data_IF_460009966369
#
_entry.id   IF_460009966369
#
_cell.length_a   1.000
_cell.length_b   1.000
_cell.length_c   1.000
_cell.angle_alpha   90.00
_cell.angle_beta   90.00
_cell.angle_gamma   90.00
#
_symmetry.space_group_name_H-M   'P 1'
#
loop_
_entity.id
_entity.type
_entity.pdbx_description
1 polymer ?
#
# COMPACT_ATOMS: atom_id res chain seq x y z
N UNK A 1 -30.22 1.05 28.78
CA UNK A 1 -30.06 1.17 27.54
C UNK A 1 -28.63 0.27 27.17
N UNK A 2 -29.41 -0.85 26.26
CA UNK A 2 -28.79 -1.87 26.01
C UNK A 2 -27.55 -1.43 25.38
N UNK A 3 -26.40 -1.79 25.21
CA UNK A 3 -24.87 -1.35 24.44
C UNK A 3 -25.05 -2.17 23.57
N UNK A 4 -24.75 -1.93 22.16
CA UNK A 4 -24.55 -2.58 20.83
C UNK A 4 -23.71 -3.28 20.90
N UNK A 5 -23.43 -4.64 20.27
CA UNK A 5 -22.43 -5.60 20.62
C UNK A 5 -20.95 -5.19 19.93
N UNK A 6 -20.12 -5.32 20.20
CA UNK A 6 -18.43 -4.63 20.30
C UNK A 6 -18.68 -5.76 18.81
N UNK A 7 -18.16 -4.56 17.89
CA UNK A 7 -17.55 -4.45 16.48
C UNK A 7 -16.78 -6.49 16.70
N UNK A 8 -16.41 -6.57 15.77
CA UNK A 8 -15.30 -7.82 15.14
C UNK A 8 -14.38 -7.19 15.14
N UNK A 9 -13.68 -6.16 14.92
CA UNK A 9 -12.39 -5.58 15.23
C UNK A 9 -12.22 -4.79 16.30
N UNK A 10 -13.05 -4.77 17.39
CA UNK A 10 -13.09 -4.38 19.07
C UNK A 10 -12.48 -5.88 19.69
N UNK A 11 -13.11 -6.59 19.28
CA UNK A 11 -13.26 -8.10 20.07
C UNK A 11 -11.71 -8.69 19.38
N UNK A 12 -11.11 -8.80 18.49
CA UNK A 12 -10.05 -9.20 17.80
C UNK A 12 -8.79 -7.79 18.48
N UNK A 13 -9.33 -6.81 18.51
CA UNK A 13 -8.24 -6.03 19.37
C UNK A 13 -7.97 -5.79 20.47
N UNK A 14 -8.87 -6.21 21.19
CA UNK A 14 -8.48 -6.69 22.47
C UNK A 14 -8.24 -7.89 22.93
N UNK A 15 -8.38 -8.85 22.07
CA UNK A 15 -8.17 -10.46 22.57
C UNK A 15 -6.32 -10.26 21.34
N UNK A 16 -5.88 -9.17 20.72
CA UNK A 16 -4.42 -9.23 20.33
C UNK A 16 -3.43 -7.83 21.07
N UNK A 17 -4.18 -6.99 22.43
CA UNK A 17 -3.48 -6.21 22.97
C UNK A 17 -3.25 -5.37 21.54
N UNK A 18 -4.38 -4.86 20.86
CA UNK A 18 -3.86 -3.92 19.42
C UNK A 18 -3.50 -2.30 20.47
N UNK A 19 -4.34 -1.92 21.62
CA UNK A 19 -3.89 -0.39 21.54
C UNK A 19 -5.39 0.60 21.31
N UNK A 20 -5.25 1.75 21.35
CA UNK A 20 -6.09 2.27 20.69
C UNK A 20 -5.88 2.67 19.13
N UNK A 21 -7.35 2.26 18.65
CA UNK A 21 -7.81 2.48 16.70
C UNK A 21 -7.03 4.25 16.43
N UNK A 22 -5.85 3.81 15.40
CA UNK A 22 -5.61 5.27 14.85
C UNK A 22 -6.06 5.66 13.78
N UNK A 23 -6.89 4.49 12.41
CA UNK A 23 -6.66 4.63 11.39
C UNK A 23 -7.91 3.91 10.77
N UNK A 24 -8.64 4.12 10.09
CA UNK A 24 -9.46 2.79 9.02
C UNK A 24 -9.35 2.80 7.74
N UNK A 25 -9.16 1.89 6.92
CA UNK A 25 -9.11 1.62 5.76
C UNK A 25 -10.26 0.90 4.67
N UNK A 26 -11.11 1.19 4.32
CA UNK A 26 -12.06 0.85 3.22
C UNK A 26 -11.40 0.69 2.14
N UNK A 27 -11.36 -0.50 1.07
CA UNK A 27 -11.18 -0.60 -0.14
C UNK A 27 -12.78 -0.07 -0.88
N UNK A 28 -12.65 1.18 -1.09
CA UNK A 28 -14.10 1.67 -1.60
C UNK A 28 -13.92 1.74 -2.85
N UNK A 29 -14.49 0.52 -3.63
CA UNK A 29 -15.41 0.20 -4.87
C UNK A 29 -17.01 1.69 -5.15
N UNK A 30 -16.77 2.15 -4.26
CA UNK A 30 -17.62 3.42 -4.07
C UNK A 30 -17.72 4.39 -5.07
N UNK A 31 -16.45 4.82 -5.14
CA UNK A 31 -16.39 6.19 -6.25
C UNK A 31 -17.05 5.67 -7.79
N UNK A 32 -16.56 4.45 -8.40
CA UNK A 32 -16.85 4.16 -9.50
C UNK A 32 -18.81 4.58 -9.65
N UNK A 33 -19.61 3.27 -9.05
CA UNK A 33 -21.26 3.63 -8.78
C UNK A 33 -21.38 4.94 -8.28
N UNK A 34 -21.09 5.57 -7.31
CA UNK A 34 -21.24 7.18 -7.37
C UNK A 34 -21.26 8.16 -8.56
N UNK A 35 -20.23 7.74 -9.34
CA UNK A 35 -19.99 8.36 -11.11
C UNK A 35 -21.12 8.00 -11.45
N UNK A 36 -21.49 6.80 -11.17
CA UNK A 36 -23.05 5.83 -12.11
C UNK A 36 -24.26 7.07 -11.80
N UNK A 37 -24.38 6.96 -10.50
CA UNK A 37 -25.75 7.42 -9.39
C UNK A 37 -25.44 8.64 -10.46
N UNK A 38 -24.53 9.71 -10.19
CA UNK A 38 -24.71 11.30 -10.49
C UNK A 38 -24.67 11.28 -12.28
N UNK A 39 -24.15 10.19 -12.91
CA UNK A 39 -24.53 10.36 -14.55
C UNK A 39 -25.85 9.68 -14.96
N UNK A 40 -26.89 9.05 -14.35
CA UNK A 40 -28.21 8.92 -13.98
C UNK A 40 -29.00 10.24 -13.69
N UNK A 41 -28.65 10.96 -12.57
CA UNK A 41 -29.13 12.00 -12.49
C UNK A 41 -29.01 12.91 -13.60
N UNK A 42 -27.66 12.99 -14.17
CA UNK A 42 -27.75 14.27 -15.30
C UNK A 42 -28.68 14.04 -16.59
N UNK A 43 -28.43 12.10 -16.96
CA UNK A 43 -29.76 11.62 -17.74
C UNK A 43 -30.99 12.29 -17.48
N UNK A 44 -31.71 11.74 -16.06
CA UNK A 44 -32.79 12.33 -16.24
C UNK A 44 -33.28 13.87 -16.11
N UNK A 45 -32.09 14.94 -15.78
CA UNK A 45 -32.23 16.09 -15.73
C UNK A 45 -32.53 16.76 -17.25
N UNK A 46 -31.58 15.97 -18.35
CA UNK A 46 -31.66 16.23 -19.60
C UNK A 46 -32.93 16.02 -20.27
N UNK A 47 -33.42 14.77 -20.23
CA UNK A 47 -34.91 14.21 -20.67
C UNK A 47 -35.75 15.18 -20.33
N UNK A 48 -35.61 15.24 -18.46
CA UNK A 48 -37.11 16.37 -18.22
C UNK A 48 -36.78 17.59 -18.86
N UNK A 49 -35.68 17.85 -18.94
CA UNK A 49 -35.59 19.43 -19.88
C UNK A 49 -36.00 19.47 -22.00
N UNK A 50 -35.57 18.36 -22.06
CA UNK A 50 -36.31 18.25 -23.36
C UNK A 50 -37.58 18.17 -23.63
N UNK A 51 -38.22 17.40 -22.80
CA UNK A 51 -39.74 17.19 -22.56
C UNK A 51 -40.24 18.90 -22.20
N UNK A 52 -40.04 18.98 -21.59
CA UNK A 52 -40.46 20.68 -21.25
C UNK A 52 -40.11 21.83 -22.38
N UNK A 53 -39.26 21.91 -23.55
CA UNK A 53 -39.84 22.16 -24.86
C UNK A 53 -40.47 21.81 -25.77
N UNK A 54 -40.86 20.42 -25.59
CA UNK A 54 -41.83 20.09 -26.75
C UNK A 54 -43.45 20.99 -26.76
N UNK A 55 -43.81 21.15 -25.51
CA UNK A 55 -45.48 21.64 -25.33
C UNK A 55 -45.51 22.86 -24.61
N UNK A 56 -46.00 23.74 -24.55
CA UNK A 56 -46.39 24.61 -24.04
C UNK A 56 -48.35 24.87 -24.45
N UNK A 57 -49.03 24.08 -23.46
CA UNK A 57 -49.63 24.94 -21.96
C UNK A 57 -50.32 23.51 -21.17
N UNK A 58 -49.48 22.66 -20.26
CA UNK A 58 -50.19 21.93 -18.98
C UNK A 58 -49.10 22.59 -17.76
N UNK A 59 -49.56 23.46 -16.96
CA UNK A 59 -49.21 23.89 -16.03
C UNK A 59 -49.28 22.63 -14.82
N UNK A 60 -50.43 21.73 -15.50
CA UNK A 60 -50.75 20.53 -14.36
C UNK A 60 -49.91 19.43 -14.71
N UNK A 61 -48.90 19.40 -15.91
CA UNK A 61 -47.94 18.37 -16.28
C UNK A 61 -46.74 18.65 -14.95
N UNK A 62 -46.17 19.80 -14.72
CA UNK A 62 -45.40 20.36 -14.61
C UNK A 62 -45.82 20.38 -12.58
N UNK A 63 -46.63 20.50 -12.22
CA UNK A 63 -46.67 20.08 -10.65
C UNK A 63 -46.12 18.03 -10.96
N UNK A 64 -47.36 17.41 -11.62
CA UNK A 64 -47.11 15.73 -11.47
C UNK A 64 -46.29 15.80 -11.96
N UNK A 65 -45.04 16.01 -12.63
CA UNK A 65 -43.55 15.80 -13.26
C UNK A 65 -42.94 16.59 -12.25
N UNK A 66 -43.31 17.41 -11.51
CA UNK A 66 -41.91 17.70 -10.05
C UNK A 66 -42.65 16.79 -9.16
N UNK A 67 -43.51 16.37 -8.66
CA UNK A 67 -43.57 15.07 -7.86
C UNK A 67 -42.59 13.86 -8.24
N UNK A 68 -42.65 13.51 -9.15
CA UNK A 68 -42.62 12.57 -9.97
C UNK A 68 -40.68 12.62 -9.83
N UNK A 69 -40.33 13.70 -10.26
CA UNK A 69 -39.19 14.07 -10.03
C UNK A 69 -38.22 13.79 -8.38
N UNK A 70 -39.23 14.60 -7.37
CA UNK A 70 -38.77 14.43 -6.51
C UNK A 70 -38.88 12.85 -5.60
N UNK A 71 -40.21 12.09 -6.16
CA UNK A 71 -39.85 10.78 -5.95
C UNK A 71 -38.88 9.76 -6.38
N UNK A 72 -38.46 10.37 -7.69
CA UNK A 72 -37.21 9.65 -8.05
C UNK A 72 -35.93 10.08 -7.75
N UNK A 73 -35.69 11.28 -6.91
CA UNK A 73 -35.05 11.70 -6.32
C UNK A 73 -34.91 11.24 -5.26
N UNK A 74 -35.81 11.43 -3.99
CA UNK A 74 -35.74 10.49 -3.27
C UNK A 74 -35.49 9.25 -2.94
N UNK A 75 -35.75 8.60 -4.12
CA UNK A 75 -35.91 7.09 -4.26
C UNK A 75 -34.20 6.83 -4.41
N UNK A 76 -33.67 8.08 -5.44
CA UNK A 76 -31.77 7.54 -5.88
C UNK A 76 -31.10 7.81 -4.70
N UNK A 77 -31.84 8.78 -3.58
CA UNK A 77 -30.94 9.32 -2.44
C UNK A 77 -31.27 8.19 -1.02
N UNK A 78 -32.33 7.71 -1.05
CA UNK A 78 -32.50 6.61 -0.03
C UNK A 78 -31.73 5.34 -0.70
N UNK A 79 -31.62 4.87 -1.98
CA UNK A 79 -30.83 3.84 -2.71
C UNK A 79 -29.47 3.70 -2.39
N UNK A 80 -29.33 5.21 -2.68
CA UNK A 80 -27.73 5.50 -2.54
C UNK A 80 -27.07 5.31 -1.28
N UNK A 81 -28.11 5.85 -0.03
CA UNK A 81 -27.94 6.00 1.40
C UNK A 81 -27.84 4.47 1.81
N UNK A 82 -28.89 3.51 1.59
CA UNK A 82 -28.56 2.23 1.62
C UNK A 82 -27.80 1.24 1.39
N UNK A 83 -27.34 1.70 0.15
CA UNK A 83 -26.17 1.29 -0.51
C UNK A 83 -24.72 1.40 -0.18
N UNK A 84 -24.62 2.95 0.25
CA UNK A 84 -23.62 3.55 1.35
C UNK A 84 -23.10 2.37 2.45
N UNK A 85 -24.15 2.25 3.06
CA UNK A 85 -24.35 1.47 4.32
C UNK A 85 -24.55 0.28 4.11
N UNK A 86 -25.04 -0.54 3.40
CA UNK A 86 -24.46 -2.09 2.80
C UNK A 86 -23.10 -1.78 2.24
N UNK A 87 -22.45 -1.37 1.81
CA UNK A 87 -21.01 -1.39 0.68
C UNK A 87 -19.97 -0.82 1.85
N UNK A 88 -20.38 0.03 3.51
CA UNK A 88 -19.01 0.39 4.25
C UNK A 88 -19.25 -0.74 4.79
N UNK A 89 -19.92 -2.00 4.81
CA UNK A 89 -19.48 -3.20 5.60
C UNK A 89 -19.23 -4.88 4.05
N UNK A 90 -18.95 -4.70 2.79
CA UNK A 90 -18.52 -5.35 1.71
C UNK A 90 -16.93 -4.34 1.35
N UNK A 91 -16.43 -5.82 0.80
CA UNK A 91 -15.25 -5.85 0.86
C UNK A 91 -13.89 -6.36 2.29
N UNK A 92 -13.16 -5.52 2.06
CA UNK A 92 -11.51 -5.63 2.60
C UNK A 92 -12.02 -4.19 3.75
N UNK A 93 -11.57 -4.37 4.98
CA UNK A 93 -11.32 -3.43 6.21
C UNK A 93 -9.85 -3.69 6.38
N UNK A 94 -9.28 -2.49 6.80
CA UNK A 94 -8.25 -2.54 7.83
C UNK A 94 -8.25 -1.53 8.18
N UNK A 95 -7.85 -2.11 10.08
CA UNK A 95 -7.43 -1.37 10.97
C UNK A 95 -6.17 -1.20 11.31
N UNK A 96 -5.59 -0.29 11.83
CA UNK A 96 -4.06 0.56 12.06
C UNK A 96 -4.43 0.90 13.39
N UNK A 97 -3.83 0.34 14.69
CA UNK A 97 -4.04 0.22 16.00
C UNK A 97 -2.61 0.71 16.64
N UNK A 98 -2.47 0.86 17.39
CA UNK A 98 -1.46 1.45 17.84
C UNK A 98 -0.14 0.58 18.31
N UNK A 99 -0.48 -0.92 18.36
CA UNK A 99 0.26 -2.42 18.08
C UNK A 99 0.00 -3.03 17.18
N UNK A 100 -0.82 -3.09 16.21
CA UNK A 100 -0.65 -3.47 15.82
C UNK A 100 -1.50 -3.58 13.91
N UNK A 101 -2.25 -4.45 13.51
CA UNK A 101 -3.29 -3.73 12.17
C UNK A 101 -4.12 -5.26 12.30
N UNK A 102 -5.66 -5.06 12.15
CA UNK A 102 -6.87 -5.77 11.59
C UNK A 102 -7.04 -6.17 10.32
N UNK A 103 -7.27 -7.24 10.15
CA UNK A 103 -7.80 -6.96 8.42
C UNK A 103 -9.37 -8.00 9.04
N UNK A 104 -10.25 -7.26 8.15
CA UNK A 104 -11.20 -7.75 7.80
C UNK A 104 -11.80 -8.15 6.29
N UNK A 105 -12.39 -9.30 6.40
CA UNK A 105 -13.00 -9.27 4.62
C UNK A 105 -14.27 -10.17 4.74
N UNK A 106 -15.13 -9.40 4.26
CA UNK A 106 -16.82 -9.21 4.19
C UNK A 106 -17.48 -9.54 2.90
N UNK A 107 -17.86 -10.92 2.86
CA UNK A 107 -19.07 -11.16 1.83
C UNK A 107 -20.11 -10.74 1.98
N UNK A 108 -20.69 -9.60 1.54
CA UNK A 108 -22.16 -9.41 1.66
C UNK A 108 -21.83 -8.61 3.53
N UNK A 109 -22.47 -9.52 4.17
CA UNK A 109 -22.89 -9.01 5.81
C UNK A 109 -22.23 -9.95 6.26
N UNK A 110 -21.75 -11.12 5.76
CA UNK A 110 -20.64 -12.31 6.35
C UNK A 110 -19.49 -12.12 6.78
N UNK A 111 -18.83 -11.62 7.94
CA UNK A 111 -17.46 -12.04 7.92
C UNK A 111 -16.91 -13.45 7.33
N UNK A 112 -16.17 -13.17 6.29
CA UNK A 112 -15.55 -14.48 5.73
C UNK A 112 -14.02 -14.97 6.65
N UNK A 113 -13.61 -13.75 6.33
CA UNK A 113 -12.44 -13.87 6.77
C UNK A 113 -11.55 -12.94 7.87
N UNK A 114 -10.86 -13.00 9.07
CA UNK A 114 -10.64 -12.00 9.69
C UNK A 114 -9.23 -12.56 10.06
N UNK A 115 -8.11 -11.36 10.48
CA UNK A 115 -6.61 -11.59 10.88
C UNK A 115 -6.14 -10.19 11.98
N UNK A 116 -5.30 -10.67 12.79
CA UNK A 116 -4.65 -9.34 13.58
C UNK A 116 -3.18 -10.27 13.89
N UNK A 117 -2.66 -9.21 13.58
CA UNK A 117 -1.26 -8.99 13.85
C UNK A 117 -0.73 -8.21 14.68
N UNK A 118 0.62 -8.03 15.66
CA UNK A 118 1.10 -7.52 16.39
C UNK A 118 2.11 -6.69 15.28
N UNK A 119 2.84 -5.56 15.57
CA UNK A 119 4.05 -5.10 14.92
C UNK A 119 4.93 -5.51 14.90
N UNK A 120 5.41 -6.16 16.47
CA UNK A 120 6.25 -6.67 16.66
C UNK A 120 6.24 -8.23 16.39
N UNK A 121 5.15 -8.95 16.06
CA UNK A 121 5.23 -10.23 15.10
C UNK A 121 5.35 -10.28 13.84
N UNK A 122 5.46 -9.47 13.39
CA UNK A 122 5.87 -9.07 11.54
C UNK A 122 7.44 -9.45 11.81
N UNK A 123 7.78 -10.60 11.23
CA UNK A 123 9.07 -11.24 10.64
C UNK A 123 9.53 -10.47 9.44
N UNK A 124 8.87 -10.57 8.23
CA UNK A 124 9.39 -10.10 7.20
C UNK A 124 8.11 -9.39 6.27
N UNK A 125 8.58 -8.20 5.34
CA UNK A 125 7.44 -7.13 4.85
C UNK A 125 8.36 -7.61 2.93
N UNK A 126 7.08 -8.47 2.17
CA UNK A 126 7.77 -8.23 1.29
C UNK A 126 6.91 -7.15 -0.03
N UNK A 127 7.96 -6.79 -0.55
CA UNK A 127 7.12 -5.81 -1.58
C UNK A 127 6.75 -6.49 -3.30
N UNK A 128 5.54 -6.81 -3.52
CA UNK A 128 5.56 -7.41 -5.14
C UNK A 128 5.21 -6.26 -5.87
N UNK A 129 5.58 -6.37 -7.51
CA UNK A 129 5.24 -5.13 -8.26
C UNK A 129 4.48 -5.80 -9.13
N UNK A 130 3.36 -5.41 -9.38
CA UNK A 130 2.76 -6.26 -11.28
C UNK A 130 2.37 -5.14 -11.66
N UNK A 131 2.36 -5.68 -13.10
CA UNK A 131 2.12 -4.55 -14.41
C UNK A 131 0.75 -5.30 -14.40
N UNK A 132 -0.12 -4.12 -15.01
CA UNK A 132 -1.40 -3.94 -15.55
C UNK A 132 -1.74 -2.83 -16.61
N UNK A 133 -1.54 -3.79 -17.71
CA UNK A 133 -1.94 -2.96 -18.97
C UNK A 133 -3.54 -2.70 -18.65
N UNK A 134 -3.96 -1.24 -18.90
CA UNK A 134 -4.77 -0.35 -18.85
C UNK A 134 -5.52 -0.23 -20.34
N UNK A 135 -6.54 -0.52 -21.01
CA UNK A 135 -6.79 0.25 -22.20
C UNK A 135 -7.97 1.92 -21.91
N UNK A 136 -7.83 2.40 -22.37
CA UNK A 136 -8.50 3.58 -21.78
C UNK A 136 -8.31 4.82 -23.57
N UNK A 137 -9.42 4.36 -23.91
CA UNK A 137 -9.40 5.33 -25.39
C UNK A 137 -8.69 5.37 -26.74
N UNK A 138 -7.97 3.69 -26.47
CA UNK A 138 -7.54 3.45 -27.69
C UNK A 138 -6.26 3.13 -27.44
N UNK A 139 -5.73 4.09 -26.25
CA UNK A 139 -4.51 4.49 -25.85
C UNK A 139 -3.69 3.11 -24.78
N UNK A 140 -2.81 2.02 -24.68
CA UNK A 140 -2.63 1.29 -23.83
C UNK A 140 -1.55 1.83 -22.96
N UNK A 141 -2.03 2.41 -21.36
CA UNK A 141 -0.98 2.40 -20.35
C UNK A 141 -0.42 1.59 -19.62
N UNK A 142 0.24 1.27 -19.45
CA UNK A 142 1.46 0.45 -18.05
C UNK A 142 0.85 1.30 -16.79
N UNK A 143 0.30 0.21 -15.71
CA UNK A 143 0.19 0.64 -14.47
C UNK A 143 0.42 -0.22 -13.66
N UNK A 144 1.54 0.55 -12.74
CA UNK A 144 2.39 -0.08 -11.89
C UNK A 144 1.10 -0.37 -10.15
N UNK A 145 1.21 -2.05 -10.32
CA UNK A 145 0.44 -2.01 -8.96
C UNK A 145 1.59 -2.68 -7.48
N UNK A 146 1.36 -1.96 -6.42
CA UNK A 146 2.22 -2.51 -5.65
C UNK A 146 1.25 -2.94 -4.73
N UNK A 147 2.06 -4.01 -4.08
CA UNK A 147 1.09 -4.82 -3.42
C UNK A 147 2.27 -5.14 -2.43
N UNK A 148 1.84 -6.20 -0.79
CA UNK A 148 2.72 -6.11 0.29
C UNK A 148 2.32 -7.31 0.94
N UNK A 149 3.02 -8.44 0.90
CA UNK A 149 2.81 -9.53 2.14
C UNK A 149 3.38 -9.05 3.43
N UNK A 150 2.94 -9.70 4.46
CA UNK A 150 3.42 -9.52 5.85
C UNK A 150 3.36 -10.88 6.58
N UNK A 151 4.91 -11.50 6.67
CA UNK A 151 5.07 -12.66 7.81
C UNK A 151 5.06 -12.88 9.09
N UNK A 152 4.57 -13.59 9.71
CA UNK A 152 4.96 -13.27 11.63
C UNK A 152 5.96 -14.15 11.50
N UNK A 153 6.57 -13.65 12.60
CA UNK A 153 7.32 -14.61 13.13
C UNK A 153 7.31 -16.24 13.57
N UNK A 154 6.45 -16.95 13.51
CA UNK A 154 5.86 -17.88 13.44
C UNK A 154 5.65 -18.22 11.71
N UNK A 155 6.44 -17.73 10.81
CA UNK A 155 6.18 -17.94 9.60
C UNK A 155 4.85 -17.80 8.65
N UNK A 156 3.96 -17.90 9.55
CA UNK A 156 2.56 -17.63 9.23
C UNK A 156 2.31 -16.21 7.94
N UNK A 157 1.65 -16.36 7.15
CA UNK A 157 1.20 -15.32 6.63
C UNK A 157 0.15 -14.32 7.09
N UNK A 158 -0.01 -12.86 7.34
CA UNK A 158 -1.48 -12.45 7.34
C UNK A 158 -2.03 -12.18 6.32
N UNK A 159 -3.11 -12.55 6.76
CA UNK A 159 -4.82 -12.43 5.66
C UNK A 159 -4.68 -14.07 4.71
N UNK A 160 -3.65 -14.54 4.85
CA UNK A 160 -3.35 -16.13 4.29
C UNK A 160 -2.62 -15.88 2.91
N UNK A 161 -2.76 -16.95 2.67
CA UNK A 161 -1.76 -17.11 0.74
C UNK A 161 -2.10 -15.93 -0.35
N UNK A 162 -3.65 -15.88 -0.09
CA UNK A 162 -4.35 -14.82 -1.01
C UNK A 162 -4.25 -13.28 -0.98
N UNK A 163 -3.58 -13.12 0.55
CA UNK A 163 -4.20 -11.52 0.94
C UNK A 163 -2.87 -10.92 0.72
N UNK A 164 -2.93 -9.76 -0.35
CA UNK A 164 -2.08 -8.98 -0.53
C UNK A 164 -2.58 -7.21 0.10
N UNK A 165 -1.69 -6.78 0.80
CA UNK A 165 -1.98 -5.35 1.02
C UNK A 165 -2.13 -4.16 -0.01
N UNK A 166 -3.19 -3.61 -0.97
CA UNK A 166 -2.70 -2.82 -1.79
C UNK A 166 -2.99 -1.11 -1.47
N UNK A 167 -3.52 -0.65 -0.06
CA UNK A 167 -4.28 0.58 -0.30
C UNK A 167 -2.54 0.98 0.27
N UNK A 168 -1.69 2.16 -0.50
CA UNK A 168 -0.69 2.96 -0.54
C UNK A 168 -0.72 3.39 1.07
N UNK A 169 -1.68 4.16 1.87
CA UNK A 169 -1.69 4.67 3.24
C UNK A 169 -1.14 3.25 4.56
N UNK A 170 -2.13 2.38 3.79
CA UNK A 170 -1.87 1.28 5.02
C UNK A 170 -0.82 0.72 4.89
N UNK A 171 0.20 0.56 3.56
CA UNK A 171 1.49 0.28 3.47
C UNK A 171 2.57 1.31 4.00
N UNK A 172 2.47 2.77 4.41
CA UNK A 172 2.91 3.68 4.80
C UNK A 172 3.00 3.36 6.19
N UNK A 173 1.78 2.93 7.01
CA UNK A 173 1.89 2.81 8.42
C UNK A 173 2.20 1.39 8.48
N UNK A 174 2.42 0.57 7.88
CA UNK A 174 3.00 -0.52 8.10
C UNK A 174 4.54 -0.65 8.20
N UNK A 175 5.24 0.04 6.79
CA UNK A 175 6.26 0.36 6.34
C UNK A 175 6.83 0.80 7.80
N UNK A 176 6.46 2.32 8.24
CA UNK A 176 6.80 3.60 9.53
C UNK A 176 6.70 1.94 10.64
N UNK A 177 5.73 1.33 11.41
CA UNK A 177 5.87 0.52 12.41
C UNK A 177 6.99 -0.01 12.58
N UNK A 178 7.03 -1.32 11.23
CA UNK A 178 7.89 -2.12 11.30
C UNK A 178 9.27 -1.51 10.90
N UNK A 179 9.73 -0.57 10.48
CA UNK A 179 10.76 0.42 10.75
C UNK A 179 11.08 0.67 11.83
N UNK A 180 10.36 0.95 12.46
CA UNK A 180 10.48 1.15 14.22
C UNK A 180 11.17 -0.03 14.99
N UNK A 181 10.41 -1.12 14.75
CA UNK A 181 10.82 -2.62 15.30
C UNK A 181 11.70 -3.02 14.55
N UNK A 182 12.36 -3.65 13.23
CA UNK A 182 13.63 -3.78 12.69
C UNK A 182 14.82 -2.81 13.09
N UNK A 183 14.93 -1.16 12.88
CA UNK A 183 15.58 -0.81 12.61
C UNK A 183 16.91 -0.67 13.95
N UNK A 184 16.60 -0.65 14.76
CA UNK A 184 17.45 -0.20 16.14
C UNK A 184 18.43 -2.04 16.09
N UNK A 185 17.61 -3.35 15.94
CA UNK A 185 18.44 -4.69 15.95
C UNK A 185 19.55 -4.40 14.41
N UNK A 186 18.48 -4.21 13.59
CA UNK A 186 19.66 -3.87 12.19
C UNK A 186 20.38 -3.24 11.88
N UNK A 187 20.43 -1.51 12.82
CA UNK A 187 21.48 -0.57 12.96
C UNK A 187 22.49 -1.08 13.96
N UNK A 188 22.06 -2.03 15.34
CA UNK A 188 23.11 -2.86 15.69
C UNK A 188 24.05 -3.98 15.80
N UNK A 189 23.54 -4.10 14.91
CA UNK A 189 24.02 -5.59 13.66
C UNK A 189 24.93 -5.07 12.80
N UNK A 190 24.75 -4.25 12.26
CA UNK A 190 25.39 -3.57 11.36
C UNK A 190 26.44 -2.40 11.99
N UNK A 191 26.75 -2.26 12.95
CA UNK A 191 27.53 -1.42 13.64
C UNK A 191 28.49 -2.34 14.24
N UNK A 192 27.97 -3.32 15.11
CA UNK A 192 28.98 -4.13 15.07
C UNK A 192 29.72 -5.41 14.38
N UNK A 193 29.86 -5.31 13.30
CA UNK A 193 30.18 -5.62 11.70
C UNK A 193 29.91 -7.24 11.72
N UNK A 194 28.57 -7.23 12.47
CA UNK A 194 27.35 -8.52 12.17
C UNK A 194 26.74 -8.54 10.53
N UNK A 195 26.76 -9.02 9.89
CA UNK A 195 26.70 -9.03 8.39
C UNK A 195 24.59 -9.02 8.87
N UNK A 196 23.97 -8.37 7.47
CA UNK A 196 22.76 -8.02 8.23
C UNK A 196 21.75 -8.84 6.26
N UNK A 197 21.15 -9.51 6.54
CA UNK A 197 20.75 -10.28 5.59
C UNK A 197 19.34 -9.84 5.31
N UNK A 198 19.29 -9.71 3.85
CA UNK A 198 17.91 -9.08 2.86
C UNK A 198 17.39 -9.83 2.12
N UNK A 199 17.57 -11.10 2.11
CA UNK A 199 17.32 -12.04 0.89
C UNK A 199 18.23 -12.50 0.29
N UNK A 200 18.46 -12.55 -1.16
CA UNK A 200 20.11 -12.62 -1.78
C UNK A 200 21.18 -11.46 -1.22
N UNK A 201 20.17 -10.43 -0.38
CA UNK A 201 21.86 -9.46 -0.30
C UNK A 201 22.21 -9.78 1.09
N UNK A 202 23.62 -9.59 0.80
CA UNK A 202 23.99 -9.40 2.67
C UNK A 202 24.51 -8.01 3.00
N UNK A 203 24.76 -7.17 3.77
CA UNK A 203 25.19 -6.00 3.92
C UNK A 203 26.14 -5.81 4.88
N UNK A 204 27.87 -5.66 4.92
CA UNK A 204 28.11 -5.84 5.70
C UNK A 204 29.27 -4.03 5.51
N UNK A 205 29.59 -4.13 6.55
CA UNK A 205 30.72 -3.07 6.76
C UNK A 205 31.61 -2.32 5.92
N UNK A 206 32.00 -3.07 5.00
CA UNK A 206 33.22 -3.43 3.82
C UNK A 206 32.34 -3.02 2.45
N UNK A 207 30.78 -3.63 2.20
CA UNK A 207 30.42 -3.71 1.40
C UNK A 207 29.06 -4.51 0.54
N UNK A 208 28.67 -4.94 -0.18
CA UNK A 208 27.57 -5.44 -0.41
C UNK A 208 27.91 -7.46 -0.72
N UNK A 209 27.00 -8.07 -0.37
CA UNK A 209 27.26 -9.65 -0.51
C UNK A 209 26.02 -9.59 -1.17
N UNK A 210 25.88 -10.37 -3.19
CA UNK A 210 25.32 -10.73 -3.49
C UNK A 210 25.45 -11.82 -4.07
N UNK A 211 24.96 -13.29 -3.53
CA UNK A 211 25.38 -14.71 -3.96
C UNK A 211 26.63 -15.35 -3.78
N UNK A 212 27.36 -15.38 -4.36
CA UNK A 212 28.77 -15.85 -3.84
C UNK A 212 30.04 -14.59 -4.37
N UNK A 213 29.46 -13.47 -4.01
CA UNK A 213 30.22 -12.44 -4.78
C UNK A 213 30.04 -11.18 -3.74
N UNK A 214 31.14 -10.82 -3.56
CA UNK A 214 31.38 -9.23 -2.74
C UNK A 214 31.40 -8.29 -3.28
N UNK A 215 31.48 -7.09 -3.30
CA UNK A 215 31.35 -5.86 -3.58
C UNK A 215 31.30 -5.30 -3.06
N UNK A 216 32.83 -4.24 -2.73
CA UNK A 216 33.34 -3.32 -1.58
C UNK A 216 32.46 -2.36 -1.82
N UNK A 217 32.27 -0.97 -1.33
CA UNK A 217 31.48 0.03 -1.09
C UNK A 217 32.37 0.69 -2.14
N UNK A 218 33.57 0.54 -2.47
CA UNK A 218 34.23 1.30 -3.53
C UNK A 218 33.97 0.97 -5.27
N UNK A 219 33.99 -0.38 -5.08
CA UNK A 219 33.09 -0.87 -6.46
C UNK A 219 31.79 -0.37 -6.87
N UNK A 220 30.83 0.03 -5.98
CA UNK A 220 29.44 -0.04 -6.33
C UNK A 220 29.87 1.93 -6.92
N UNK A 221 28.94 1.95 -7.29
CA UNK A 221 28.96 3.56 -8.21
C UNK A 221 27.23 4.16 -8.36
N UNK A 222 26.28 3.45 -8.19
CA UNK A 222 25.11 3.85 -7.49
C UNK A 222 24.49 2.37 -7.31
N UNK A 223 23.02 2.68 -6.57
CA UNK A 223 22.34 1.31 -5.94
C UNK A 223 21.29 2.66 -6.25
N UNK A 224 20.22 2.42 -6.98
CA UNK A 224 18.75 2.80 -7.13
C UNK A 224 17.92 1.78 -6.67
N UNK A 225 16.81 2.56 -5.39
CA UNK A 225 15.76 1.39 -5.00
C UNK A 225 14.33 2.79 -5.31
N UNK A 226 14.78 3.19 -6.17
CA UNK A 226 13.14 3.92 -6.36
C UNK A 226 12.19 2.90 -6.72
N UNK A 227 11.21 3.25 -5.65
CA UNK A 227 10.09 2.56 -5.76
C UNK A 227 8.84 2.58 -6.81
N UNK A 228 9.67 2.91 -8.06
CA UNK A 228 9.21 2.95 -9.41
C UNK A 228 9.54 1.99 -10.01
N UNK A 229 11.06 1.13 -9.72
CA UNK A 229 11.51 0.49 -10.41
C UNK A 229 10.53 -0.80 -9.48
N UNK A 230 10.80 -1.75 -10.48
CA UNK A 230 10.02 -3.78 -9.84
C UNK A 230 11.36 -4.38 -9.06
N UNK A 231 12.44 -3.46 -9.39
CA UNK A 231 14.02 -4.28 -8.83
C UNK A 231 15.01 -2.62 -8.30
N UNK A 232 15.60 -3.71 -7.26
CA UNK A 232 16.52 -2.70 -6.83
C UNK A 232 17.48 -2.73 -7.98
N UNK A 233 18.75 -1.82 -8.41
CA UNK A 233 19.56 -1.99 -9.86
C UNK A 233 20.83 -1.22 -9.01
N UNK A 234 21.57 -2.01 -8.80
CA UNK A 234 23.03 -1.57 -8.17
C UNK A 234 24.22 -1.51 -9.52
N UNK A 235 24.86 -0.53 -9.81
CA UNK A 235 25.22 0.29 -10.54
C UNK A 235 26.91 -0.43 -10.39
N UNK A 236 27.98 -0.92 -11.27
CA UNK A 236 29.23 -0.98 -10.25
C UNK A 236 30.05 -0.54 -11.33
N UNK A 237 31.26 0.31 -10.82
CA UNK A 237 32.15 1.10 -11.25
C UNK A 237 32.82 0.70 -12.78
N UNK A 238 32.69 1.07 -13.68
CA UNK A 238 33.01 0.90 -15.04
C UNK A 238 34.80 -0.15 -15.20
N UNK A 239 35.47 -0.23 -14.47
CA UNK A 239 36.87 -0.01 -14.48
C UNK A 239 37.07 -1.38 -13.68
N UNK A 240 36.45 -1.40 -12.14
CA UNK A 240 36.22 -2.66 -11.68
C UNK A 240 35.43 -4.11 -12.05
N UNK A 241 34.39 -3.46 -12.95
CA UNK A 241 33.27 -4.78 -13.50
C UNK A 241 34.53 -5.47 -14.58
N UNK A 242 35.07 -4.34 -15.56
CA UNK A 242 35.94 -4.78 -16.75
C UNK A 242 37.09 -5.95 -16.00
N UNK A 243 37.38 -5.31 -14.43
CA UNK A 243 39.02 -6.23 -14.23
C UNK A 243 38.01 -7.32 -13.61
N UNK A 244 37.30 -7.99 -12.68
CA UNK A 244 36.65 -8.75 -12.03
C UNK A 244 35.34 -9.69 -12.75
N UNK A 245 35.45 -9.52 -14.75
CA UNK A 245 34.46 -9.66 -15.27
C UNK A 245 33.11 -9.62 -14.89
N UNK A 246 32.48 -8.45 -14.37
CA UNK A 246 31.15 -8.49 -13.60
C UNK A 246 30.38 -7.97 -14.53
N UNK A 247 29.03 -8.12 -14.28
CA UNK A 247 28.03 -7.25 -15.52
C UNK A 247 28.11 -5.91 -14.59
N UNK A 248 27.99 -4.72 -15.14
CA UNK A 248 27.80 -3.85 -14.85
C UNK A 248 26.55 -3.35 -14.16
N UNK A 249 26.08 -3.92 -14.05
CA UNK A 249 24.25 -4.19 -13.45
C UNK A 249 23.81 -4.57 -12.87
N UNK A 250 23.55 -4.97 -11.66
CA UNK A 250 22.96 -5.92 -10.72
C UNK A 250 21.95 -5.57 -10.67
N UNK A 251 20.82 -6.74 -11.27
CA UNK A 251 19.11 -6.21 -10.70
C UNK A 251 18.52 -7.63 -10.03
N UNK A 252 17.88 -6.65 -9.09
CA UNK A 252 17.25 -7.68 -7.99
C UNK A 252 16.02 -7.16 -7.66
N UNK A 253 14.91 -8.22 -8.07
CA UNK A 253 13.34 -7.94 -7.93
C UNK A 253 12.81 -7.76 -6.45
N UNK A 254 12.16 -6.36 -6.03
CA UNK A 254 11.69 -6.13 -4.97
C UNK A 254 11.10 -7.63 -3.77
N UNK A 255 10.12 -8.41 -5.08
CA UNK A 255 9.98 -9.33 -4.32
C UNK A 255 10.86 -10.31 -3.36
N UNK A 256 11.71 -10.15 -3.91
CA UNK A 256 12.81 -11.03 -3.57
C UNK A 256 14.06 -10.64 -2.10
N UNK A 257 13.40 -8.94 -1.84
CA UNK A 257 14.34 -8.53 -1.21
C UNK A 257 13.43 -8.45 0.08
N UNK A 258 12.90 -8.96 1.57
CA UNK A 258 12.50 -9.00 2.63
C UNK A 258 12.95 -7.96 3.22
N UNK A 259 12.07 -6.57 3.50
CA UNK A 259 11.94 -5.86 4.67
C UNK A 259 13.09 -4.51 3.89
N UNK A 260 12.35 -4.46 2.45
CA UNK A 260 13.47 -3.28 1.74
C UNK A 260 12.97 -2.24 2.00
N UNK A 261 12.45 -1.58 2.78
CA UNK A 261 12.55 -0.32 3.30
C UNK A 261 13.53 -0.05 4.44
N UNK A 262 13.50 -1.18 5.78
CA UNK A 262 14.85 -1.20 6.44
C UNK A 262 16.71 -1.15 5.58
N UNK A 263 16.07 -1.92 4.65
CA UNK A 263 17.37 -2.21 3.52
C UNK A 263 17.95 -0.61 3.50
N UNK A 264 16.67 -0.17 2.64
CA UNK A 264 17.04 1.28 1.89
C UNK A 264 17.81 2.38 3.18
N UNK A 265 17.39 2.33 4.41
CA UNK A 265 17.80 3.24 5.66
C UNK A 265 19.41 2.65 6.16
N UNK A 266 19.49 1.27 5.76
CA UNK A 266 20.56 0.81 6.07
C UNK A 266 21.66 1.66 5.10
N UNK A 267 21.24 1.32 4.07
CA UNK A 267 22.17 1.69 3.05
C UNK A 267 22.55 3.16 2.65
N UNK A 268 21.56 4.21 3.26
CA UNK A 268 21.55 5.62 3.87
C UNK A 268 22.81 5.52 5.08
N UNK A 269 23.05 4.84 5.71
CA UNK A 269 23.67 4.90 6.61
C UNK A 269 25.57 4.47 6.53
N UNK A 270 25.04 3.18 5.99
CA UNK A 270 26.67 2.90 4.86
C UNK A 270 26.97 3.94 4.27
N UNK A 271 26.23 4.61 3.09
CA UNK A 271 26.88 5.46 2.49
C UNK A 271 27.43 6.83 3.34
N UNK A 272 26.85 7.09 4.44
CA UNK A 272 27.41 8.67 5.39
C UNK A 272 28.58 7.81 6.04
N UNK A 273 28.31 6.48 6.36
CA UNK A 273 29.97 6.36 6.84
C UNK A 273 31.16 6.37 5.95
N UNK A 274 31.37 6.04 4.90
CA UNK A 274 32.24 5.43 3.81
C UNK A 274 33.08 7.35 3.55
N UNK A 275 32.06 8.18 4.12
CA UNK A 275 32.58 9.31 3.46
C UNK A 275 32.11 10.06 2.23
N UNK A 276 32.40 11.26 1.67
CA UNK A 276 32.41 11.91 0.32
C UNK A 276 32.16 10.84 -0.68
N UNK A 277 31.03 11.37 -1.68
CA UNK A 277 30.18 9.89 -1.60
C UNK A 277 30.69 8.69 -2.55
N UNK A 278 30.81 7.49 -1.54
CA UNK A 278 31.11 6.33 -2.26
C UNK A 278 30.68 5.64 -3.11
N UNK A 279 29.13 6.28 -3.31
CA UNK A 279 28.10 6.02 -3.94
C UNK A 279 26.84 7.08 -3.85
N UNK A 280 26.36 6.55 -5.52
CA UNK A 280 25.26 7.50 -5.47
C UNK A 280 23.67 6.69 -4.88
N UNK A 281 23.14 6.78 -4.01
CA UNK A 281 21.61 6.36 -3.49
C UNK A 281 20.56 6.94 -4.38
N UNK A 282 19.86 6.21 -5.38
CA UNK A 282 18.40 6.88 -5.96
C UNK A 282 17.64 6.43 -5.40
N UNK A 283 15.88 6.95 -5.45
CA UNK A 283 15.07 6.12 -5.30
C UNK A 283 14.38 7.67 -3.68
N UNK A 284 13.75 8.13 -4.11
CA UNK A 284 12.41 8.82 -3.05
C UNK A 284 11.50 7.87 -3.32
N UNK A 285 11.49 7.02 -2.52
CA UNK A 285 10.17 6.33 -1.47
C UNK A 285 8.94 7.89 -1.92
N UNK A 286 7.80 7.65 -2.36
CA UNK A 286 7.24 8.35 -2.44
C UNK A 286 6.64 9.29 -1.61
N UNK A 287 6.98 11.00 -2.10
CA UNK A 287 7.52 12.27 -1.03
C UNK A 287 6.80 11.90 0.67
N UNK A 288 5.29 11.05 0.51
CA UNK A 288 4.39 10.66 1.94
C UNK A 288 5.71 9.83 2.67
N UNK A 289 5.93 9.10 2.09
CA UNK A 289 6.87 7.47 2.62
C UNK A 289 8.44 8.31 3.23
N UNK A 290 8.88 9.35 2.09
CA UNK A 290 10.36 9.77 2.79
C UNK A 290 9.63 10.83 3.56
N UNK A 291 8.59 11.22 3.78
CA UNK A 291 8.53 11.88 5.17
C UNK A 291 8.05 11.51 6.86
N UNK A 292 6.93 10.05 6.17
CA UNK A 292 7.15 9.32 7.49
C UNK A 292 8.48 8.28 7.96
N UNK A 293 9.23 8.40 7.58
CA UNK A 293 10.59 8.01 7.33
C UNK A 293 11.72 9.07 7.59
N UNK A 294 11.40 10.24 8.28
CA UNK A 294 12.20 10.91 8.38
C UNK A 294 12.41 11.02 9.92
N UNK A 295 13.55 10.81 10.80
CA UNK A 295 13.43 10.79 12.36
C UNK A 295 12.82 12.12 12.76
N UNK A 296 11.75 11.29 13.50
CA UNK A 296 10.65 12.27 14.45
C UNK A 296 11.85 12.75 15.15
N UNK A 297 12.60 14.26 14.94
CA UNK A 297 12.99 15.00 16.02
C UNK A 297 12.72 15.02 17.55
#
# INVERSE_FOLDING_TARGET
>A
MQGSPPSPADQLASEYQLGMLRDTYFENKFTEQIMSLIGSLFVLAITGYILRQISPPLLWFSLVGLVIILVALYSVIKSGLTMISKYRQRGTACYIYEHGLIWLQYDGEALVNSDAVRWCDIAIVWHEVKEKYMQSGGNSYLTRLHFYRLQRKDGTLFGGEGYRLGPSKVILAVMQETMRVFWLETLGNYQRGVPVVFGPLTITQYGIQYEDRHLSWADVSIIDCSGSSEKLTINIRREQAKRNGWPIQIHIPFGEIPNAHVLRRLLIVAREQQGPPSFVLYGVFSKDIAKALSPVS
#
